data_IF_240496765257
#
_entry.id   IF_240496765257
#
_cell.length_a   1.000
_cell.length_b   1.000
_cell.length_c   1.000
_cell.angle_alpha   90.00
_cell.angle_beta   90.00
_cell.angle_gamma   90.00
#
_symmetry.space_group_name_H-M   'P 1'
#
loop_
_entity.id
_entity.type
_entity.pdbx_description
1 polymer ?
#
# COMPACT_ATOMS: atom_id res chain seq x y z
N UNK A 1 23.74 -30.60 13.17
CA UNK A 1 24.55 -29.60 12.91
C UNK A 1 23.89 -28.71 11.33
N UNK A 2 23.76 -29.45 10.40
CA UNK A 2 23.26 -28.39 9.25
C UNK A 2 21.66 -28.45 9.23
N UNK A 3 20.46 -28.53 10.10
CA UNK A 3 19.44 -27.89 10.54
C UNK A 3 19.29 -26.52 11.48
N UNK A 4 20.77 -26.75 12.05
CA UNK A 4 21.05 -25.19 12.88
C UNK A 4 21.21 -24.22 12.02
N UNK A 5 22.40 -24.89 11.32
CA UNK A 5 22.82 -23.79 10.54
C UNK A 5 21.76 -22.83 9.46
N UNK A 6 21.04 -23.88 9.02
CA UNK A 6 19.98 -23.50 7.86
C UNK A 6 19.10 -22.75 8.76
N UNK A 7 18.80 -22.82 9.79
CA UNK A 7 17.53 -22.15 11.10
C UNK A 7 18.40 -21.00 10.97
N UNK A 8 19.80 -20.78 11.51
CA UNK A 8 20.09 -19.34 11.99
C UNK A 8 20.35 -18.68 11.05
N UNK A 9 20.62 -19.44 9.38
CA UNK A 9 20.81 -18.35 8.35
C UNK A 9 18.71 -17.72 8.27
N UNK A 10 18.31 -18.52 8.16
CA UNK A 10 16.93 -17.93 7.90
C UNK A 10 16.22 -16.99 9.37
N UNK A 11 16.70 -17.10 10.52
CA UNK A 11 17.07 -16.25 11.05
C UNK A 11 17.51 -14.55 11.11
N UNK A 12 18.68 -15.00 10.26
CA UNK A 12 19.11 -13.36 10.18
C UNK A 12 18.64 -12.77 8.86
N UNK A 13 17.92 -14.07 7.93
CA UNK A 13 17.76 -13.15 6.63
C UNK A 13 15.94 -12.38 7.42
N UNK A 14 15.72 -13.49 7.93
CA UNK A 14 14.27 -12.52 8.49
C UNK A 14 14.77 -10.89 9.76
N UNK A 15 15.38 -10.67 10.74
CA UNK A 15 15.87 -10.13 10.77
C UNK A 15 16.00 -8.68 10.24
N UNK A 16 16.96 -9.40 9.15
CA UNK A 16 17.36 -7.77 8.47
C UNK A 16 16.31 -7.52 7.23
N UNK A 17 15.28 -8.48 7.21
CA UNK A 17 13.94 -8.29 6.39
C UNK A 17 12.66 -7.02 7.28
N UNK A 18 12.59 -7.72 8.64
CA UNK A 18 12.00 -6.99 9.70
C UNK A 18 12.77 -5.00 9.61
N UNK A 19 13.76 -5.19 9.81
CA UNK A 19 14.75 -3.88 9.67
C UNK A 19 14.54 -3.42 8.36
N UNK A 20 14.73 -4.12 7.34
CA UNK A 20 13.86 -3.30 6.19
C UNK A 20 12.73 -2.66 6.26
N UNK A 21 11.81 -2.95 7.20
CA UNK A 21 9.98 -2.67 6.61
C UNK A 21 10.27 -1.93 7.94
N UNK A 22 10.91 -2.21 9.20
CA UNK A 22 11.04 -1.21 9.88
C UNK A 22 11.23 0.82 9.20
N UNK A 23 12.00 0.31 8.77
CA UNK A 23 13.16 1.93 8.24
C UNK A 23 12.14 2.18 7.22
N UNK A 24 11.15 1.36 6.34
CA UNK A 24 10.34 2.07 5.15
C UNK A 24 9.25 2.21 5.73
N UNK A 25 8.43 1.63 7.02
CA UNK A 25 7.61 2.09 7.44
C UNK A 25 7.70 4.12 8.38
N UNK A 26 9.03 3.82 9.04
CA UNK A 26 9.01 5.02 9.15
C UNK A 26 9.11 6.10 8.24
N UNK A 27 9.64 5.73 7.65
CA UNK A 27 10.11 7.11 6.11
C UNK A 27 8.88 7.37 5.57
N UNK A 28 7.37 6.21 5.72
CA UNK A 28 6.31 6.57 4.42
C UNK A 28 5.75 7.14 5.80
N UNK A 29 5.61 7.02 7.18
CA UNK A 29 5.15 7.52 8.11
C UNK A 29 5.20 9.24 8.45
N UNK A 30 6.72 9.13 8.65
CA UNK A 30 6.99 10.74 8.12
C UNK A 30 7.04 11.66 7.32
N UNK A 31 6.57 11.10 5.66
CA UNK A 31 6.31 11.40 4.77
C UNK A 31 4.75 11.72 4.75
N UNK A 32 4.28 11.09 5.19
CA UNK A 32 2.71 11.41 5.32
C UNK A 32 2.05 12.18 6.60
N UNK A 33 2.54 12.31 7.61
CA UNK A 33 2.96 13.68 8.20
C UNK A 33 3.60 15.09 8.16
N UNK A 34 4.42 14.93 7.50
CA UNK A 34 5.00 15.77 6.21
C UNK A 34 4.12 16.42 5.00
N UNK A 35 3.46 15.45 4.68
CA UNK A 35 2.47 15.78 3.52
C UNK A 35 1.33 16.76 4.32
N UNK A 36 1.06 16.88 5.49
CA UNK A 36 -0.51 17.26 6.30
C UNK A 36 0.17 18.41 7.13
N UNK A 37 0.88 18.55 7.24
CA UNK A 37 1.51 19.75 8.13
C UNK A 37 2.26 20.36 7.84
N UNK A 38 3.75 20.17 6.47
CA UNK A 38 5.20 21.22 6.09
C UNK A 38 4.38 21.53 4.45
N UNK A 39 5.12 22.57 4.56
CA UNK A 39 4.77 23.55 2.65
C UNK A 39 5.09 22.08 1.94
N UNK A 40 5.07 21.91 0.48
CA UNK A 40 5.80 21.07 -0.21
C UNK A 40 5.75 22.38 -1.49
N UNK A 41 7.33 21.86 -1.46
CA UNK A 41 7.99 22.54 -2.90
C UNK A 41 7.65 22.03 -4.25
N UNK A 42 7.25 22.53 -5.16
CA UNK A 42 7.28 22.12 -6.59
C UNK A 42 8.41 22.81 -7.30
N UNK A 43 9.23 21.50 -8.05
CA UNK A 43 9.98 22.25 -8.95
C UNK A 43 10.01 21.50 -10.09
N UNK A 44 9.12 21.05 -10.83
CA UNK A 44 8.76 20.43 -11.76
C UNK A 44 8.44 21.80 -12.91
N UNK A 45 9.63 21.91 -14.01
CA UNK A 45 9.53 22.67 -14.72
C UNK A 45 8.68 22.25 -16.45
N UNK A 46 8.65 20.88 -16.04
CA UNK A 46 7.26 19.96 -17.74
C UNK A 46 6.31 19.14 -16.80
N UNK A 47 5.37 19.45 -17.98
CA UNK A 47 4.02 18.78 -17.65
C UNK A 47 4.04 17.35 -17.55
N UNK A 48 3.60 16.63 -16.78
CA UNK A 48 3.25 15.11 -16.83
C UNK A 48 3.28 14.38 -18.05
N UNK A 49 2.19 15.39 -18.21
CA UNK A 49 1.25 14.23 -19.59
C UNK A 49 1.92 15.00 -20.78
N UNK A 50 2.35 16.11 -20.77
CA UNK A 50 2.80 16.40 -22.61
C UNK A 50 4.13 16.69 -22.43
N UNK A 51 5.15 16.47 -21.40
CA UNK A 51 6.27 16.68 -21.56
C UNK A 51 7.01 18.16 -21.98
N UNK A 52 5.82 18.94 -22.43
CA UNK A 52 6.22 20.29 -22.48
C UNK A 52 6.46 21.59 -21.14
N UNK A 53 6.98 22.43 -21.39
CA UNK A 53 7.48 23.39 -20.35
C UNK A 53 6.05 23.81 -19.84
N UNK A 54 6.34 23.70 -18.38
CA UNK A 54 5.27 24.08 -17.83
C UNK A 54 4.69 25.74 -17.69
N UNK A 55 3.43 26.23 -18.31
CA UNK A 55 2.84 27.50 -18.02
C UNK A 55 1.53 27.35 -17.12
N UNK A 56 1.77 28.90 -16.70
CA UNK A 56 0.44 28.93 -16.43
C UNK A 56 -0.82 29.04 -17.06
N UNK A 57 -2.17 28.63 -16.83
CA UNK A 57 -2.38 27.37 -15.27
C UNK A 57 -2.13 26.21 -15.23
N UNK A 58 -1.21 26.07 -13.82
CA UNK A 58 -0.69 24.66 -13.95
C UNK A 58 -1.04 24.62 -12.82
N UNK A 59 -1.37 23.15 -12.29
CA UNK A 59 -1.98 21.88 -11.10
C UNK A 59 -0.83 21.42 -10.56
N UNK A 60 -0.67 21.15 -9.13
CA UNK A 60 -0.22 20.56 -9.02
C UNK A 60 -0.66 19.45 -7.64
N UNK A 61 0.46 18.07 -7.66
CA UNK A 61 -0.75 17.05 -6.78
C UNK A 61 0.51 16.98 -5.88
N UNK A 62 0.01 16.66 -5.13
CA UNK A 62 1.07 16.33 -3.82
C UNK A 62 1.73 15.06 -3.68
N UNK A 63 2.00 14.66 -4.70
CA UNK A 63 2.49 13.59 -5.36
C UNK A 63 3.57 13.81 -6.23
N UNK A 64 4.15 15.23 -6.03
CA UNK A 64 5.15 16.40 -6.74
C UNK A 64 4.93 16.16 -8.41
N UNK A 65 3.71 15.53 -9.35
CA UNK A 65 3.17 15.77 -10.59
C UNK A 65 2.88 16.85 -10.91
N UNK A 66 3.39 17.38 -12.06
CA UNK A 66 2.61 18.63 -12.37
C UNK A 66 1.70 18.52 -13.71
N UNK A 67 1.09 19.03 -13.69
CA UNK A 67 0.51 19.40 -14.96
C UNK A 67 -0.04 20.78 -15.15
N UNK A 68 -0.53 20.85 -16.66
CA UNK A 68 -1.10 21.85 -17.52
C UNK A 68 -2.65 21.72 -16.67
N UNK A 69 -3.34 22.90 -16.71
CA UNK A 69 -4.77 22.71 -16.17
C UNK A 69 -5.68 22.15 -17.54
N UNK A 70 -5.08 22.59 -18.95
CA UNK A 70 -5.32 22.49 -20.31
C UNK A 70 -5.21 20.79 -20.40
N UNK A 71 -3.90 20.03 -19.82
CA UNK A 71 -3.69 18.69 -20.03
C UNK A 71 -4.13 17.79 -18.97
N UNK A 72 -4.92 18.25 -17.79
CA UNK A 72 -5.94 17.23 -16.91
C UNK A 72 -7.32 17.10 -16.96
N UNK A 73 -7.92 17.38 -18.71
CA UNK A 73 -9.50 17.72 -18.67
C UNK A 73 -10.32 17.56 -17.50
N UNK A 74 -11.31 17.06 -17.76
CA UNK A 74 -12.02 17.17 -16.56
C UNK A 74 -11.35 15.80 -15.47
N UNK A 75 -10.30 15.34 -15.28
CA UNK A 75 -10.43 14.80 -14.03
C UNK A 75 -9.58 15.15 -13.20
N UNK A 76 -10.66 15.22 -12.39
CA UNK A 76 -10.74 16.15 -11.10
C UNK A 76 -9.78 15.57 -9.37
N UNK A 77 -9.90 16.35 -8.43
CA UNK A 77 -8.76 16.27 -7.79
C UNK A 77 -7.80 14.96 -7.40
N UNK A 78 -7.86 13.73 -8.09
CA UNK A 78 -6.62 12.96 -8.26
C UNK A 78 -5.68 12.95 -9.52
N UNK A 79 -4.25 12.60 -8.91
CA UNK A 79 -3.29 13.01 -9.83
C UNK A 79 -3.55 11.29 -11.63
N UNK A 80 -3.69 11.76 -12.61
CA UNK A 80 -3.64 10.64 -13.13
C UNK A 80 -2.76 9.73 -13.46
N UNK A 81 -1.10 9.48 -13.37
CA UNK A 81 0.11 8.72 -13.17
C UNK A 81 -0.61 7.84 -11.96
N UNK A 82 -0.58 8.35 -11.09
CA UNK A 82 -1.06 7.84 -9.80
C UNK A 82 -2.38 6.94 -9.55
N UNK A 83 -2.99 7.51 -9.91
CA UNK A 83 -4.51 6.94 -9.61
C UNK A 83 -4.77 5.77 -9.64
N UNK A 84 -4.38 5.05 -11.05
CA UNK A 84 -4.11 3.62 -11.75
C UNK A 84 -3.58 2.80 -10.50
N UNK A 85 -2.58 2.93 -10.15
CA UNK A 85 -1.40 1.97 -8.74
C UNK A 85 -2.42 2.67 -7.30
N UNK A 86 -3.11 3.84 -6.98
CA UNK A 86 -3.92 3.94 -5.98
C UNK A 86 -4.91 3.24 -6.18
N UNK A 87 -5.27 3.05 -6.97
CA UNK A 87 -6.69 2.39 -7.51
C UNK A 87 -6.17 1.02 -7.11
N UNK A 88 -5.29 0.22 -7.84
CA UNK A 88 -5.41 -1.09 -7.63
C UNK A 88 -5.21 -1.55 -6.31
N UNK A 89 -4.50 -0.83 -5.15
CA UNK A 89 -4.35 -0.51 -3.46
C UNK A 89 -5.82 -0.64 -2.89
N UNK A 90 -6.55 0.16 -3.43
CA UNK A 90 -8.30 0.44 -2.55
C UNK A 90 -8.69 -0.97 -2.98
N UNK A 91 -8.40 -0.84 -4.51
CA UNK A 91 -9.46 -2.46 -4.86
C UNK A 91 -9.26 -3.69 -3.94
N UNK A 92 -7.70 -3.93 -4.01
CA UNK A 92 -7.09 -4.80 -2.99
C UNK A 92 -7.64 -4.98 -1.42
N UNK A 93 -7.39 -3.67 -0.89
CA UNK A 93 -8.01 -3.45 0.32
C UNK A 93 -9.75 -4.02 0.81
N UNK A 94 -10.08 -3.33 -0.18
CA UNK A 94 -11.29 -3.55 -0.36
C UNK A 94 -11.98 -5.31 -0.56
N UNK A 95 -10.88 -6.12 -1.48
CA UNK A 95 -11.18 -7.41 -1.16
C UNK A 95 -10.85 -7.80 -0.18
N UNK A 96 -9.34 -7.97 0.56
CA UNK A 96 -9.28 -8.21 1.71
C UNK A 96 -10.38 -7.63 2.56
N UNK A 97 -11.27 -7.21 3.20
CA UNK A 97 -11.87 -5.91 4.06
C UNK A 97 -13.43 -7.52 3.53
N UNK A 98 -13.83 -7.00 2.24
CA UNK A 98 -15.09 -8.24 1.65
C UNK A 98 -14.99 -9.87 2.28
N UNK A 99 -13.63 -9.94 2.30
CA UNK A 99 -12.86 -12.00 2.01
C UNK A 99 -13.28 -11.89 3.62
N UNK A 100 -12.58 -10.89 4.39
CA UNK A 100 -12.46 -10.92 5.82
C UNK A 100 -13.84 -11.37 6.51
N UNK A 101 -15.22 -10.74 5.49
CA UNK A 101 -16.63 -10.91 6.49
C UNK A 101 -16.84 -12.35 6.10
N UNK A 102 -16.33 -13.20 4.76
CA UNK A 102 -17.09 -14.89 4.92
C UNK A 102 -16.74 -15.42 5.61
N UNK A 103 -17.12 -15.62 6.96
CA UNK A 103 -17.20 -16.36 7.71
C UNK A 103 -17.91 -17.35 7.47
N UNK A 104 -18.89 -17.72 6.63
CA UNK A 104 -19.07 -19.35 6.59
C UNK A 104 -18.89 -19.53 5.57
N UNK A 105 -17.88 -19.26 4.68
CA UNK A 105 -16.92 -19.96 3.20
C UNK A 105 -15.70 -20.15 4.32
N UNK A 106 -15.72 -19.65 4.82
CA UNK A 106 -14.53 -19.77 6.15
C UNK A 106 -14.71 -21.23 6.90
N UNK A 107 -15.78 -20.90 8.08
CA UNK A 107 -15.76 -22.21 8.64
C UNK A 107 -16.66 -23.66 7.63
N UNK A 108 -17.01 -23.41 6.69
CA UNK A 108 -17.50 -24.82 5.75
C UNK A 108 -16.07 -25.19 5.38
N UNK A 109 -15.20 -24.34 4.75
CA UNK A 109 -13.77 -24.91 4.20
C UNK A 109 -12.85 -25.81 5.56
N UNK A 110 -13.39 -24.91 7.09
CA UNK A 110 -12.04 -24.94 7.74
C UNK A 110 -13.28 -27.06 8.31
N UNK A 111 -14.28 -27.03 8.39
CA UNK A 111 -14.93 -28.28 8.59
C UNK A 111 -14.78 -29.50 7.94
N UNK A 112 -14.51 -29.16 6.08
CA UNK A 112 -14.19 -30.04 5.34
C UNK A 112 -12.38 -30.23 4.95
N UNK A 113 -11.79 -29.55 5.78
CA UNK A 113 -10.20 -29.79 5.69
C UNK A 113 -9.64 -31.02 6.33
N UNK A 114 -8.50 -31.80 6.14
CA UNK A 114 -7.68 -32.42 6.89
C UNK A 114 -6.83 -31.41 7.71
N UNK A 115 -6.42 -30.60 7.50
CA UNK A 115 -5.16 -29.94 8.14
C UNK A 115 -6.07 -28.37 8.55
N UNK A 116 -6.64 -28.52 9.74
CA UNK A 116 -7.17 -27.02 9.74
C UNK A 116 -6.39 -26.03 10.32
N UNK A 117 -5.32 -26.16 10.62
CA UNK A 117 -4.23 -24.83 10.85
C UNK A 117 -3.86 -24.22 9.10
N UNK A 118 -3.42 -25.12 8.28
CA UNK A 118 -3.04 -24.42 7.40
C UNK A 118 -4.36 -23.46 6.93
N UNK A 119 -5.71 -24.28 6.78
CA UNK A 119 -6.99 -22.96 6.69
C UNK A 119 -7.01 -21.90 7.74
N UNK A 120 -6.71 -22.25 8.89
CA UNK A 120 -6.51 -20.71 9.65
C UNK A 120 -5.89 -19.67 9.13
N UNK A 121 -4.28 -20.40 9.20
CA UNK A 121 -2.59 -19.51 9.00
C UNK A 121 -3.01 -18.55 7.38
N UNK A 122 -3.79 -19.51 6.27
CA UNK A 122 -4.19 -19.35 5.05
C UNK A 122 -5.01 -17.82 5.25
N UNK A 123 -6.06 -18.37 5.92
CA UNK A 123 -7.00 -16.92 6.22
C UNK A 123 -6.44 -16.16 7.14
N UNK A 124 -5.92 -16.35 7.92
CA UNK A 124 -5.19 -14.90 8.69
C UNK A 124 -4.24 -14.22 7.84
N UNK A 125 -3.29 -14.63 7.28
CA UNK A 125 -2.46 -14.27 6.08
C UNK A 125 -2.90 -13.06 5.29
N UNK A 126 -4.18 -13.86 4.48
CA UNK A 126 -4.64 -13.16 3.54
C UNK A 126 -5.69 -11.77 4.31
N UNK A 127 -6.09 -12.05 4.82
CA UNK A 127 -6.85 -10.91 5.69
C UNK A 127 -6.19 -10.08 6.46
N UNK A 128 -4.95 -9.64 6.52
CA UNK A 128 -3.99 -8.65 7.24
C UNK A 128 -4.76 -7.37 8.20
N UNK A 129 -5.42 -6.58 6.96
CA UNK A 129 -6.15 -5.10 7.46
C UNK A 129 -7.25 -5.36 8.01
N UNK A 130 -8.09 -6.84 7.81
CA UNK A 130 -9.42 -6.73 8.50
C UNK A 130 -9.32 -7.08 10.17
N UNK A 131 -8.54 -7.10 10.83
CA UNK A 131 -7.74 -7.02 11.95
C UNK A 131 -7.94 -6.03 12.49
N UNK A 132 -6.66 -5.05 11.98
CA UNK A 132 -6.21 -3.80 12.07
C UNK A 132 -7.27 -3.23 12.44
N UNK A 133 -8.52 -2.95 11.90
CA UNK A 133 -9.50 -1.81 11.92
C UNK A 133 -9.79 -1.98 13.59
N UNK A 134 -9.39 -2.90 14.82
CA UNK A 134 -9.57 -2.94 15.84
C UNK A 134 -9.07 -2.05 16.76
N UNK A 135 -7.88 -1.12 16.25
CA UNK A 135 -7.44 -0.94 16.95
C UNK A 135 -6.93 0.79 16.80
N UNK A 136 -7.90 1.29 15.85
CA UNK A 136 -8.64 2.91 15.78
C UNK A 136 -10.11 3.01 16.11
N UNK A 137 -10.38 2.78 17.65
CA UNK A 137 -11.13 3.22 18.17
C UNK A 137 -11.04 3.44 19.76
#
# INVERSE_FOLDING_TARGET
MRQIEASTKRIQDNEKAITSYANEYMTHHDNMEALKTKPVVFQSTKCTSCMAPLDLPSVHFLCKHSYHQRCLGDIGDSCPKCQVENQMLEDQRRRQELAAKQHDAFFNKLQSSDDGFEVVASWFSKNPFAFTRLVDQ
#
